data_IF_111267283719
#
_entry.id   IF_111267283719
#
_cell.length_a   1.000
_cell.length_b   1.000
_cell.length_c   1.000
_cell.angle_alpha   90.00
_cell.angle_beta   90.00
_cell.angle_gamma   90.00
#
_symmetry.space_group_name_H-M   'P 1'
#
loop_
_entity.id
_entity.type
_entity.pdbx_description
1 polymer ?
#
# COMPACT_ATOMS: atom_id res chain seq x y z
N UNK A 1 -17.42 0.62 -16.75
CA UNK A 1 -16.92 0.24 -16.03
C UNK A 1 -16.42 1.11 -14.82
N UNK A 2 -16.71 0.73 -13.20
CA UNK A 2 -16.70 1.15 -12.37
C UNK A 2 -15.14 1.30 -12.14
N UNK A 3 -14.55 2.44 -12.28
CA UNK A 3 -12.84 2.96 -11.56
C UNK A 3 -12.96 2.35 -10.02
N UNK A 4 -12.97 1.14 -9.81
CA UNK A 4 -13.22 0.91 -8.33
C UNK A 4 -11.55 1.54 -7.75
N UNK A 5 -11.67 2.70 -7.19
CA UNK A 5 -11.07 4.05 -5.97
C UNK A 5 -10.65 2.55 -5.18
N UNK A 6 -9.83 2.39 -5.59
CA UNK A 6 -8.92 1.98 -4.11
C UNK A 6 -8.42 3.44 -3.17
N UNK A 7 -9.60 3.39 -2.27
CA UNK A 7 -9.55 4.79 -1.39
C UNK A 7 -8.53 4.39 -0.16
N UNK A 8 -7.97 3.15 -0.01
CA UNK A 8 -6.41 3.05 1.07
C UNK A 8 -5.29 3.11 0.51
N UNK A 9 -4.47 3.23 0.85
CA UNK A 9 -2.91 3.23 0.10
C UNK A 9 -1.92 2.76 1.17
N UNK A 10 -1.46 1.55 0.98
CA UNK A 10 -0.37 0.87 1.89
C UNK A 10 1.20 1.43 1.33
N UNK A 11 1.76 2.63 2.11
CA UNK A 11 2.61 3.03 1.42
C UNK A 11 3.82 2.09 2.42
N UNK A 12 5.17 2.15 1.57
CA UNK A 12 6.41 1.64 2.53
C UNK A 12 8.06 2.59 2.07
N UNK A 13 9.10 2.52 2.57
CA UNK A 13 9.94 3.12 2.62
C UNK A 13 10.66 2.05 1.66
N UNK A 14 10.64 1.19 1.62
CA UNK A 14 11.80 -0.42 0.75
C UNK A 14 10.67 -1.40 0.61
N UNK A 15 11.61 -1.95 0.03
CA UNK A 15 10.46 -3.79 -0.36
C UNK A 15 11.01 -4.47 0.76
N UNK A 16 12.44 -4.38 1.93
CA UNK A 16 12.00 -5.21 2.91
C UNK A 16 11.43 -5.02 4.17
N UNK A 17 10.04 -3.79 4.12
CA UNK A 17 9.14 -3.30 4.64
C UNK A 17 8.31 -4.21 4.52
N UNK A 18 7.96 -4.78 3.59
CA UNK A 18 6.76 -5.50 3.01
C UNK A 18 6.34 -7.05 4.13
N UNK A 19 7.64 -7.29 4.96
CA UNK A 19 7.50 -8.38 5.69
C UNK A 19 6.26 -8.48 6.65
N UNK A 20 6.61 -6.95 7.40
CA UNK A 20 5.30 -6.47 8.15
C UNK A 20 4.21 -5.86 7.52
N UNK A 21 4.45 -5.09 6.39
CA UNK A 21 3.54 -3.99 5.66
C UNK A 21 2.17 -5.37 5.04
N UNK A 22 2.71 -6.45 4.71
CA UNK A 22 1.76 -7.15 4.36
C UNK A 22 0.44 -7.52 5.14
N UNK A 23 0.71 -7.50 6.36
CA UNK A 23 -0.49 -7.74 7.10
C UNK A 23 -1.41 -6.75 7.22
N UNK A 24 -1.31 -5.33 6.82
CA UNK A 24 -2.37 -4.61 6.68
C UNK A 24 -3.18 -4.78 5.55
N UNK A 25 -2.25 -5.17 3.85
CA UNK A 25 -2.83 -5.63 2.80
C UNK A 25 -4.17 -7.39 2.85
N UNK A 26 -3.68 -8.24 4.05
CA UNK A 26 -4.34 -9.04 4.09
C UNK A 26 -5.38 -8.91 5.22
N UNK A 27 -5.12 -7.85 5.69
CA UNK A 27 -6.33 -7.32 6.90
C UNK A 27 -7.52 -6.43 5.88
N UNK A 28 -7.05 -5.66 5.15
CA UNK A 28 -8.31 -5.30 4.18
C UNK A 28 -9.09 -5.85 3.10
N UNK A 29 -7.96 -6.87 2.34
CA UNK A 29 -8.36 -7.72 1.69
C UNK A 29 -9.47 -8.88 2.53
N UNK A 30 -9.47 -9.36 3.65
CA UNK A 30 -10.49 -9.96 4.98
C UNK A 30 -11.72 -9.24 4.89
N UNK A 31 -11.46 -8.12 4.60
CA UNK A 31 -12.44 -6.52 4.78
C UNK A 31 -13.05 -6.11 3.61
N UNK A 32 -12.93 -6.66 2.48
CA UNK A 32 -13.04 -6.50 1.04
C UNK A 32 -13.02 -5.14 0.84
N UNK A 33 -12.01 -4.56 1.08
CA UNK A 33 -11.49 -3.16 1.03
C UNK A 33 -10.87 -2.80 0.29
N UNK A 34 -10.80 -2.21 -0.98
CA UNK A 34 -10.18 -2.01 -2.38
C UNK A 34 -8.61 -1.28 -1.82
N UNK A 35 -7.67 -1.61 -1.81
CA UNK A 35 -6.72 -1.21 -1.50
C UNK A 35 -5.48 -1.09 -2.52
N UNK A 36 -4.42 -0.23 -2.91
CA UNK A 36 -2.95 -0.36 -3.85
C UNK A 36 -1.60 -0.21 -2.50
N UNK A 37 -0.62 -1.11 -3.11
CA UNK A 37 0.68 -1.05 -2.75
C UNK A 37 1.53 -0.19 -3.18
N UNK A 38 2.31 0.45 -2.38
CA UNK A 38 3.29 1.82 -3.13
C UNK A 38 4.64 1.20 -2.39
N UNK A 39 5.92 1.61 -3.05
CA UNK A 39 7.54 1.52 -2.35
C UNK A 39 7.87 3.56 -2.75
N UNK A 40 7.85 4.13 -1.25
CA UNK A 40 7.89 5.25 -1.78
C UNK A 40 8.70 5.85 -0.51
N UNK A 41 9.88 6.30 -0.74
CA UNK A 41 10.66 6.45 0.46
C UNK A 41 10.85 8.00 0.65
N UNK A 42 10.37 8.54 1.76
CA UNK A 42 11.14 10.12 2.12
C UNK A 42 12.09 11.07 1.67
N UNK A 43 13.02 9.55 2.06
CA UNK A 43 14.60 10.22 1.97
C UNK A 43 15.77 10.04 1.02
N UNK A 44 14.88 8.79 -0.30
CA UNK A 44 15.65 8.63 -1.55
C UNK A 44 14.49 8.83 -2.96
N UNK A 45 13.09 9.18 -2.35
CA UNK A 45 12.85 9.84 -3.32
C UNK A 45 10.90 10.55 -3.34
N UNK A 46 11.88 11.94 -2.47
CA UNK A 46 11.05 12.72 -1.88
C UNK A 46 9.47 13.37 -2.82
N UNK A 47 9.81 13.49 -3.93
CA UNK A 47 9.27 14.04 -5.04
C UNK A 47 8.58 13.08 -5.55
N UNK A 48 8.23 12.10 -5.14
CA UNK A 48 7.44 11.00 -5.25
C UNK A 48 6.11 10.67 -4.38
#
# INVERSE_FOLDING_TARGET
MTDQRADVAIIMGSQSDWATMRQAAETLDALGIPHRRLIVSAHRTPDR
#
